data_IF_275700288074
#
_entry.id   IF_275700288074
#
_cell.length_a   1.000
_cell.length_b   1.000
_cell.length_c   1.000
_cell.angle_alpha   90.00
_cell.angle_beta   90.00
_cell.angle_gamma   90.00
#
_symmetry.space_group_name_H-M   'P 1'
#
loop_
_entity.id
_entity.type
_entity.pdbx_description
1 polymer ?
#
# COMPACT_ATOMS: atom_id res chain seq x y z
N UNK A 1 -5.99 36.01 -53.18
CA UNK A 1 -5.24 34.73 -52.54
C UNK A 1 -5.18 35.19 -51.24
N UNK A 2 -5.29 36.10 -50.56
CA UNK A 2 -5.64 36.11 -49.03
C UNK A 2 -7.16 35.61 -48.28
N UNK A 3 -8.04 34.98 -48.92
CA UNK A 3 -9.30 34.39 -48.64
C UNK A 3 -8.65 32.88 -48.67
N UNK A 4 -8.01 32.20 -49.54
CA UNK A 4 -7.69 31.29 -49.78
C UNK A 4 -6.59 30.61 -48.51
N UNK A 5 -5.87 31.26 -48.31
CA UNK A 5 -4.79 31.37 -47.61
C UNK A 5 -5.65 31.21 -45.99
N UNK A 6 -6.86 31.78 -46.11
CA UNK A 6 -7.11 32.12 -44.58
C UNK A 6 -8.29 30.84 -44.37
N UNK A 7 -8.99 30.47 -45.42
CA UNK A 7 -9.64 29.08 -45.73
C UNK A 7 -9.15 27.72 -45.03
N UNK A 8 -7.86 27.54 -46.07
CA UNK A 8 -7.12 26.67 -46.02
C UNK A 8 -6.30 26.56 -44.38
N UNK A 9 -6.64 27.52 -43.19
CA UNK A 9 -6.11 27.47 -41.84
C UNK A 9 -7.14 27.41 -41.11
N UNK A 10 -8.09 27.80 -41.43
CA UNK A 10 -9.08 27.20 -40.60
C UNK A 10 -9.88 26.14 -40.90
N UNK A 11 -9.73 25.13 -41.72
CA UNK A 11 -9.78 23.75 -42.57
C UNK A 11 -8.89 22.82 -41.62
N UNK A 12 -7.71 23.72 -41.50
CA UNK A 12 -6.46 22.66 -40.47
C UNK A 12 -6.57 23.11 -39.31
N UNK A 13 -7.27 24.03 -38.57
CA UNK A 13 -7.62 24.52 -37.23
C UNK A 13 -8.41 23.74 -36.24
N UNK A 14 -9.79 23.63 -37.50
CA UNK A 14 -11.06 22.98 -36.94
C UNK A 14 -10.45 20.96 -36.84
N UNK A 15 -9.67 20.76 -37.85
CA UNK A 15 -9.09 18.95 -38.12
C UNK A 15 -8.65 19.15 -36.80
N UNK A 16 -7.48 19.51 -36.38
CA UNK A 16 -6.83 19.40 -34.84
C UNK A 16 -7.49 19.34 -33.95
N UNK A 17 -8.76 20.62 -33.83
CA UNK A 17 -9.46 20.57 -32.16
C UNK A 17 -9.97 19.05 -32.55
N UNK A 18 -10.18 18.94 -33.73
CA UNK A 18 -11.49 17.43 -33.65
C UNK A 18 -10.38 16.79 -33.45
N UNK A 19 -9.22 16.35 -33.68
CA UNK A 19 -8.42 15.46 -33.24
C UNK A 19 -7.89 15.19 -31.86
N UNK A 20 -7.89 16.74 -31.12
CA UNK A 20 -7.34 16.90 -30.36
C UNK A 20 -8.37 16.60 -28.60
N UNK A 21 -9.67 16.83 -29.29
CA UNK A 21 -10.97 16.45 -28.68
C UNK A 21 -11.53 15.12 -28.71
N UNK A 22 -10.85 14.04 -29.80
CA UNK A 22 -10.91 12.80 -29.50
C UNK A 22 -9.77 12.08 -28.58
N UNK A 23 -8.09 12.54 -29.01
CA UNK A 23 -7.32 11.85 -28.08
C UNK A 23 -7.52 12.62 -26.50
N UNK A 24 -8.44 13.58 -25.96
CA UNK A 24 -8.63 13.98 -24.46
C UNK A 24 -10.00 12.52 -24.20
N UNK A 25 -10.64 12.42 -25.18
CA UNK A 25 -11.98 11.82 -24.64
C UNK A 25 -11.16 10.48 -24.62
N UNK A 26 -10.52 9.86 -25.34
CA UNK A 26 -9.19 8.55 -25.38
C UNK A 26 -8.60 8.51 -24.68
N UNK A 27 -7.71 9.38 -23.89
CA UNK A 27 -7.19 9.45 -22.31
C UNK A 27 -7.71 9.85 -21.00
N UNK A 28 -8.61 10.73 -21.21
CA UNK A 28 -9.55 10.47 -20.32
C UNK A 28 -10.24 8.95 -19.73
N UNK A 29 -10.83 8.23 -21.15
CA UNK A 29 -11.36 7.21 -20.54
C UNK A 29 -10.37 6.13 -19.80
N UNK A 30 -9.13 6.05 -20.75
CA UNK A 30 -8.43 5.16 -19.78
C UNK A 30 -7.59 5.69 -18.44
N UNK A 31 -7.56 6.33 -18.21
CA UNK A 31 -7.08 7.29 -16.77
C UNK A 31 -8.53 6.68 -16.05
N UNK A 32 -9.67 6.96 -16.73
CA UNK A 32 -10.61 6.33 -15.51
C UNK A 32 -10.22 4.82 -15.31
N UNK A 33 -10.24 4.30 -16.61
CA UNK A 33 -10.30 2.51 -16.56
C UNK A 33 -9.04 2.51 -15.39
N UNK A 34 -7.91 2.92 -15.23
CA UNK A 34 -6.59 2.64 -14.48
C UNK A 34 -6.83 3.07 -13.46
N UNK A 35 -7.60 4.08 -12.81
CA UNK A 35 -7.37 4.37 -11.32
C UNK A 35 -9.36 2.86 -10.76
N UNK A 36 -10.16 3.10 -12.01
CA UNK A 36 -10.73 1.92 -11.15
C UNK A 36 -10.02 0.39 -10.80
N UNK A 37 -9.20 0.24 -11.61
CA UNK A 37 -8.15 -1.38 -11.45
C UNK A 37 -7.30 -1.20 -10.43
N UNK A 38 -6.54 0.44 -10.36
CA UNK A 38 -6.14 0.64 -9.25
C UNK A 38 -6.69 0.73 -7.90
N UNK A 39 -7.89 1.29 -7.96
CA UNK A 39 -8.62 0.62 -6.29
C UNK A 39 -9.10 -0.37 -6.43
N UNK A 40 -9.45 -1.57 -7.70
CA UNK A 40 -9.79 -3.40 -7.12
C UNK A 40 -8.69 -3.87 -6.87
N UNK A 41 -7.36 -3.22 -7.27
CA UNK A 41 -6.23 -3.73 -6.89
C UNK A 41 -5.61 -3.66 -5.01
N UNK A 42 -6.41 -2.34 -5.06
CA UNK A 42 -5.56 -2.12 -3.50
C UNK A 42 -6.74 -2.60 -2.70
N UNK A 43 -7.69 -2.71 -3.59
CA UNK A 43 -9.09 -3.50 -2.31
C UNK A 43 -8.61 -4.84 -1.98
N UNK A 44 -7.98 -5.61 -3.07
CA UNK A 44 -8.09 -7.08 -3.42
C UNK A 44 -6.13 -7.55 -2.28
N UNK A 45 -5.63 -6.32 -2.40
CA UNK A 45 -4.23 -6.08 -1.55
C UNK A 45 -4.37 -6.08 -0.02
N UNK A 46 -5.91 -5.03 0.31
CA UNK A 46 -5.91 -5.24 2.00
C UNK A 46 -7.19 -6.35 1.92
N UNK A 47 -7.55 -6.94 1.04
CA UNK A 47 -8.42 -8.40 1.68
C UNK A 47 -7.35 -9.56 1.86
N UNK A 48 -6.74 -9.73 0.87
CA UNK A 48 -4.79 -10.25 1.48
C UNK A 48 -4.19 -9.99 2.77
N UNK A 49 -4.03 -8.84 2.46
CA UNK A 49 -3.40 -8.16 3.93
C UNK A 49 -4.20 -8.69 5.26
N UNK A 50 -5.21 -8.66 5.20
CA UNK A 50 -6.31 -9.42 6.29
C UNK A 50 -6.30 -10.56 6.44
N UNK A 51 -6.39 -11.39 5.63
CA UNK A 51 -6.12 -12.48 5.53
C UNK A 51 -4.46 -12.85 6.46
N UNK A 52 -3.41 -12.42 5.92
CA UNK A 52 -2.10 -12.35 6.42
C UNK A 52 -2.09 -12.26 8.27
N UNK A 53 -3.03 -10.74 8.11
CA UNK A 53 -3.07 -10.20 9.97
C UNK A 53 -4.09 -11.23 10.37
N UNK A 54 -4.68 -12.13 10.14
CA UNK A 54 -5.83 -12.42 11.22
C UNK A 54 -5.34 -13.48 12.13
N UNK A 55 -4.03 -13.82 12.21
CA UNK A 55 -3.53 -14.93 12.58
C UNK A 55 -2.37 -14.62 12.91
N UNK A 56 -1.71 -13.25 12.89
CA UNK A 56 -0.52 -12.65 13.43
C UNK A 56 -1.11 -11.83 14.41
N UNK A 57 -0.17 -11.99 15.47
CA UNK A 57 -0.29 -11.03 17.18
C UNK A 57 1.23 -9.98 16.73
N UNK A 58 1.13 -9.12 17.25
CA UNK A 58 2.38 -7.64 17.17
C UNK A 58 2.35 -7.19 18.56
N UNK A 59 3.06 -7.67 19.14
CA UNK A 59 3.56 -7.35 20.83
C UNK A 59 4.12 -6.10 20.71
N UNK A 60 3.88 -5.24 21.84
CA UNK A 60 4.81 -4.15 21.68
C UNK A 60 5.06 -3.85 23.35
N UNK A 61 6.20 -3.19 23.77
CA UNK A 61 6.80 -3.26 25.22
C UNK A 61 7.83 -4.19 25.60
N UNK A 62 8.08 -5.06 24.69
CA UNK A 62 8.98 -6.31 25.39
C UNK A 62 10.26 -5.38 25.25
N UNK A 63 10.78 -5.33 26.50
CA UNK A 63 12.11 -4.70 26.68
C UNK A 63 13.48 -5.42 25.51
N UNK A 64 14.17 -4.86 24.87
CA UNK A 64 14.90 -4.99 23.93
C UNK A 64 15.92 -5.56 24.84
N UNK A 65 16.82 -7.00 24.54
CA UNK A 65 17.83 -7.29 25.24
C UNK A 65 19.05 -7.18 24.28
N UNK A 66 20.18 -6.07 24.74
CA UNK A 66 21.37 -5.80 24.02
C UNK A 66 21.70 -6.58 23.40
N UNK A 67 22.00 -7.99 23.64
CA UNK A 67 21.93 -9.40 23.38
C UNK A 67 21.42 -9.64 21.74
N UNK A 68 22.16 -9.55 20.74
CA UNK A 68 21.24 -9.76 19.17
C UNK A 68 21.13 -11.14 19.12
N UNK A 69 21.03 -12.13 20.12
CA UNK A 69 20.73 -13.52 19.92
C UNK A 69 19.56 -13.81 20.50
N UNK A 70 18.79 -13.09 21.14
CA UNK A 70 17.54 -13.01 21.55
C UNK A 70 16.55 -14.16 20.70
N UNK A 71 16.22 -15.35 21.19
CA UNK A 71 15.42 -15.94 19.88
C UNK A 71 14.14 -15.62 20.03
N UNK A 72 12.93 -14.88 19.26
CA UNK A 72 12.10 -14.55 19.15
C UNK A 72 10.96 -15.80 20.18
N UNK A 73 11.02 -16.39 19.76
CA UNK A 73 10.62 -18.15 19.83
C UNK A 73 10.26 -18.09 21.43
N UNK A 74 11.24 -17.68 21.90
CA UNK A 74 11.74 -18.09 23.66
C UNK A 74 10.90 -16.85 24.02
N UNK A 75 11.08 -15.55 23.84
CA UNK A 75 10.56 -14.29 24.38
C UNK A 75 8.76 -14.58 24.36
N UNK A 76 7.73 -15.35 22.76
CA UNK A 76 6.69 -15.00 23.36
C UNK A 76 6.53 -16.27 24.03
N UNK A 77 7.09 -17.85 23.84
CA UNK A 77 6.56 -18.52 25.07
C UNK A 77 6.67 -18.16 26.50
N UNK A 78 7.35 -17.53 27.09
CA UNK A 78 7.83 -16.77 28.39
C UNK A 78 6.45 -15.76 28.50
N UNK A 79 6.18 -15.23 27.63
CA UNK A 79 4.97 -14.19 27.35
C UNK A 79 3.65 -14.82 27.35
N UNK A 80 3.46 -15.91 26.91
CA UNK A 80 2.39 -16.75 27.02
C UNK A 80 2.11 -17.48 28.42
N UNK A 81 2.98 -17.71 28.91
CA UNK A 81 3.55 -18.28 30.16
C UNK A 81 3.03 -17.91 31.73
N UNK A 82 3.64 -16.42 30.55
CA UNK A 82 3.12 -14.70 32.32
C UNK A 82 1.64 -14.58 32.26
N UNK A 83 1.09 -14.72 30.87
CA UNK A 83 -0.53 -14.62 30.63
C UNK A 83 -0.76 -16.44 31.36
N UNK A 84 -0.94 -16.99 31.57
CA UNK A 84 -1.50 -18.38 31.67
C UNK A 84 -1.82 -19.43 30.61
N UNK A 85 -1.19 -18.32 29.57
CA UNK A 85 -1.23 -19.84 28.26
C UNK A 85 -0.19 -21.04 28.33
N UNK A 86 -0.57 -21.77 28.04
CA UNK A 86 0.38 -23.10 27.89
C UNK A 86 1.02 -23.10 26.17
N UNK A 87 1.69 -22.79 25.88
CA UNK A 87 1.80 -23.16 24.58
C UNK A 87 3.35 -23.54 23.75
N UNK A 88 3.23 -24.16 22.85
CA UNK A 88 4.87 -24.90 22.29
C UNK A 88 4.98 -24.04 21.00
N UNK A 89 5.96 -24.24 20.83
CA UNK A 89 7.32 -23.53 20.14
C UNK A 89 6.19 -24.07 18.64
N UNK A 90 5.75 -25.33 18.11
CA UNK A 90 5.40 -25.75 17.19
C UNK A 90 4.15 -25.34 16.83
N UNK A 91 3.29 -24.61 17.55
CA UNK A 91 2.07 -23.90 17.20
C UNK A 91 2.36 -22.41 16.58
N UNK A 92 3.85 -21.75 16.51
CA UNK A 92 3.69 -20.74 16.08
C UNK A 92 4.77 -21.40 14.59
N UNK A 93 4.09 -20.77 13.54
CA UNK A 93 4.67 -20.91 12.13
C UNK A 93 6.34 -19.82 12.15
N UNK A 94 5.97 -18.39 12.31
CA UNK A 94 7.56 -17.62 12.66
C UNK A 94 7.54 -16.20 13.90
N UNK A 95 8.07 -16.26 13.75
CA UNK A 95 7.91 -15.07 15.07
C UNK A 95 9.59 -14.38 14.42
N UNK A 96 9.12 -13.10 14.37
CA UNK A 96 10.30 -12.32 14.31
C UNK A 96 10.02 -10.54 14.73
N UNK A 97 11.12 -10.21 15.40
CA UNK A 97 10.99 -8.44 15.58
C UNK A 97 10.81 -7.28 14.25
N UNK A 98 9.81 -6.98 14.29
CA UNK A 98 9.56 -6.39 13.32
C UNK A 98 10.23 -4.69 13.82
N UNK A 99 11.01 -4.09 12.99
CA UNK A 99 11.96 -2.66 13.10
C UNK A 99 11.01 -1.82 14.03
N UNK A 100 11.76 -1.23 14.52
CA UNK A 100 11.76 0.35 15.50
C UNK A 100 10.30 1.12 15.26
N UNK A 101 9.42 1.22 15.54
CA UNK A 101 8.07 2.31 15.28
C UNK A 101 8.96 4.07 15.67
N UNK A 102 9.64 4.33 14.98
CA UNK A 102 10.07 5.70 15.32
C UNK A 102 8.66 6.75 15.77
N UNK A 103 7.99 6.39 16.73
CA UNK A 103 7.15 7.27 17.40
C UNK A 103 6.68 8.38 16.91
N UNK A 104 7.12 9.17 16.18
CA UNK A 104 6.55 10.64 15.74
C UNK A 104 5.85 11.55 16.49
N UNK A 105 5.40 11.05 17.67
CA UNK A 105 4.57 11.87 18.37
C UNK A 105 4.34 11.49 19.96
N UNK A 106 6.03 11.35 20.65
CA UNK A 106 5.77 11.78 21.98
C UNK A 106 6.35 12.75 22.27
N UNK A 107 6.38 14.34 21.61
CA UNK A 107 7.07 15.07 22.67
C UNK A 107 5.99 16.41 21.86
N UNK A 108 4.92 16.50 22.73
CA UNK A 108 3.87 17.40 23.25
C UNK A 108 3.37 17.03 24.92
N UNK A 109 4.67 17.55 25.36
CA UNK A 109 4.59 17.76 27.40
C UNK A 109 5.99 19.10 27.16
#
# INVERSE_FOLDING_TARGET
MVESIAVGVVDRLSIRIECLENDNQVLRKENKMLRDRETDLESQMDASDQYSRRYNIRIFGVPESPDSNECTDYVMINLCKTLGADVSINEFDRSNKTGIVADANLNLK
#
